data_IF_071781960407
#
_entry.id   IF_071781960407
#
_cell.length_a   1.000
_cell.length_b   1.000
_cell.length_c   1.000
_cell.angle_alpha   90.00
_cell.angle_beta   90.00
_cell.angle_gamma   90.00
#
_symmetry.space_group_name_H-M   'P 1'
#
loop_
_entity.id
_entity.type
_entity.pdbx_description
1 polymer ?
#
# COMPACT_ATOMS: atom_id res chain seq x y z
N UNK A 1 -17.41 10.25 -26.98
CA UNK A 1 -17.53 8.91 -27.75
C UNK A 1 -15.94 8.55 -27.83
N UNK A 2 -15.93 6.75 -27.63
CA UNK A 2 -14.63 6.24 -27.22
C UNK A 2 -14.39 6.08 -28.63
N UNK A 3 -12.71 6.39 -28.80
CA UNK A 3 -12.39 6.52 -30.55
C UNK A 3 -11.65 5.19 -30.43
N UNK A 4 -11.94 4.60 -31.42
CA UNK A 4 -11.40 3.06 -31.71
C UNK A 4 -9.83 3.11 -32.09
N UNK A 5 -9.01 4.31 -32.02
CA UNK A 5 -7.59 4.45 -32.05
C UNK A 5 -7.65 4.41 -30.44
N UNK A 6 -8.17 5.18 -29.48
CA UNK A 6 -7.79 5.11 -27.88
C UNK A 6 -8.02 3.75 -27.43
N UNK A 7 -8.58 2.76 -28.08
CA UNK A 7 -9.05 1.17 -27.44
C UNK A 7 -7.94 0.90 -27.93
N UNK A 8 -7.25 0.72 -29.31
CA UNK A 8 -6.13 -0.10 -29.76
C UNK A 8 -4.81 0.37 -28.72
N UNK A 9 -4.72 1.40 -28.44
CA UNK A 9 -3.41 1.74 -28.03
C UNK A 9 -3.98 1.40 -26.66
N UNK A 10 -5.25 1.69 -25.92
CA UNK A 10 -5.00 0.93 -24.46
C UNK A 10 -4.56 -0.59 -24.96
N UNK A 11 -5.11 -1.45 -25.69
CA UNK A 11 -4.52 -2.63 -25.71
C UNK A 11 -3.18 -2.43 -26.02
N UNK A 12 -2.64 -2.29 -26.67
CA UNK A 12 -1.14 -2.45 -27.07
C UNK A 12 -0.62 -1.91 -25.94
N UNK A 13 -0.95 -1.23 -24.66
CA UNK A 13 -0.64 -0.63 -23.65
C UNK A 13 -0.32 -2.00 -22.30
N UNK A 14 -1.60 -2.60 -22.80
CA UNK A 14 -1.61 -3.89 -21.90
C UNK A 14 -1.07 -4.94 -22.20
N UNK A 15 -0.66 -5.33 -23.47
CA UNK A 15 -0.40 -6.36 -24.20
C UNK A 15 1.33 -6.25 -23.94
N UNK A 16 1.72 -5.43 -24.92
CA UNK A 16 3.32 -5.04 -25.25
C UNK A 16 3.81 -4.17 -24.25
N UNK A 17 3.04 -3.26 -23.91
CA UNK A 17 4.04 -2.67 -22.79
C UNK A 17 4.04 -3.13 -21.21
N UNK A 18 3.23 -4.17 -21.05
CA UNK A 18 3.19 -4.52 -19.42
C UNK A 18 2.50 -3.21 -18.66
N UNK A 19 1.36 -2.56 -18.68
CA UNK A 19 0.53 -2.13 -17.99
C UNK A 19 -0.56 -2.82 -17.15
N UNK A 20 -0.21 -2.32 -15.92
CA UNK A 20 -1.24 -3.46 -14.80
C UNK A 20 -1.56 -2.27 -14.21
N UNK A 21 -2.53 -2.35 -13.14
CA UNK A 21 -3.15 -1.59 -11.85
C UNK A 21 -2.51 -2.61 -10.91
N UNK A 22 -1.14 -1.80 -10.27
CA UNK A 22 -0.46 -2.62 -9.00
C UNK A 22 -1.61 -2.83 -8.06
N UNK A 23 -2.41 -2.44 -7.86
CA UNK A 23 -3.31 -2.79 -6.60
C UNK A 23 -4.48 -1.59 -6.54
N UNK A 24 -5.74 -2.44 -6.09
CA UNK A 24 -6.73 -1.65 -5.53
C UNK A 24 -6.74 -2.02 -3.96
N UNK A 25 -6.99 -0.49 -3.48
CA UNK A 25 -6.33 -0.77 -2.34
C UNK A 25 -7.84 0.06 -1.42
N UNK A 26 -8.54 -0.29 -0.73
CA UNK A 26 -9.58 0.33 0.00
C UNK A 26 -8.98 0.07 1.61
N UNK A 27 -8.95 1.76 1.79
CA UNK A 27 -8.98 2.13 3.08
C UNK A 27 -9.88 2.34 3.80
N UNK A 28 -9.95 1.64 5.55
CA UNK A 28 -10.91 1.67 6.30
C UNK A 28 -10.51 2.11 7.51
N UNK A 29 -11.31 3.36 7.85
CA UNK A 29 -10.91 3.93 9.50
C UNK A 29 -11.29 2.60 10.36
N UNK A 30 -10.39 2.97 11.84
CA UNK A 30 -10.76 1.93 12.38
C UNK A 30 -10.92 2.61 14.06
N UNK A 31 -10.93 4.25 13.77
CA UNK A 31 -11.24 4.80 15.35
C UNK A 31 -12.23 4.29 16.18
N UNK A 32 -13.39 3.49 15.29
CA UNK A 32 -14.60 3.37 16.34
C UNK A 32 -14.44 2.26 16.56
N UNK A 33 -13.69 1.47 16.70
CA UNK A 33 -13.69 0.18 17.31
C UNK A 33 -12.28 0.29 18.08
N UNK A 34 -11.67 1.52 18.64
CA UNK A 34 -11.38 1.23 19.96
C UNK A 34 -12.02 1.42 21.15
N UNK A 35 -11.31 0.38 22.36
CA UNK A 35 -12.03 -0.12 23.48
C UNK A 35 -10.75 0.07 23.95
N UNK A 36 -11.06 0.11 25.68
CA UNK A 36 -10.31 -0.57 26.59
C UNK A 36 -9.89 -1.48 26.63
N UNK A 37 -10.31 -2.78 26.73
CA UNK A 37 -10.56 -4.17 26.14
C UNK A 37 -9.69 -4.63 24.85
N UNK A 38 -8.83 -4.82 24.89
CA UNK A 38 -7.97 -5.64 23.35
C UNK A 38 -9.12 -6.52 22.99
N UNK A 39 -9.54 -7.51 23.69
CA UNK A 39 -10.38 -8.36 22.76
C UNK A 39 -11.56 -7.87 22.55
N UNK A 40 -12.21 -7.05 22.85
CA UNK A 40 -13.12 -6.36 22.12
C UNK A 40 -13.33 -5.40 21.13
N UNK A 41 -12.14 -4.91 21.07
CA UNK A 41 -11.04 -3.90 20.08
C UNK A 41 -10.98 -4.74 18.86
N UNK A 42 -10.17 -5.70 18.77
CA UNK A 42 -10.47 -6.63 18.16
C UNK A 42 -10.94 -7.78 17.82
N UNK A 43 -12.21 -7.77 18.31
CA UNK A 43 -13.12 -8.79 17.79
C UNK A 43 -13.78 -6.94 16.85
N UNK A 44 -14.31 -5.94 16.90
CA UNK A 44 -14.87 -4.49 16.48
C UNK A 44 -13.92 -4.43 14.59
N UNK A 45 -12.28 -4.56 15.10
CA UNK A 45 -11.77 -4.44 14.30
C UNK A 45 -12.11 -5.76 13.17
N UNK A 46 -12.46 -6.91 12.92
CA UNK A 46 -12.25 -8.23 12.68
C UNK A 46 -13.89 -7.84 12.09
N UNK A 47 -14.65 -7.64 12.91
CA UNK A 47 -16.27 -7.39 11.76
C UNK A 47 -16.13 -6.29 10.97
N UNK A 48 -15.69 -5.23 11.16
CA UNK A 48 -15.73 -3.95 10.26
C UNK A 48 -14.48 -4.03 8.82
N UNK A 49 -14.10 -4.98 9.22
CA UNK A 49 -13.04 -4.79 7.73
C UNK A 49 -13.62 -6.53 7.21
N UNK A 50 -14.26 -7.43 7.45
CA UNK A 50 -14.94 -8.44 7.04
C UNK A 50 -16.24 -7.74 6.55
N UNK A 51 -16.57 -6.90 7.13
CA UNK A 51 -18.31 -6.00 6.30
C UNK A 51 -18.01 -5.61 5.28
N UNK A 52 -16.78 -4.60 5.59
CA UNK A 52 -16.75 -3.70 4.53
C UNK A 52 -16.10 -3.85 3.53
N UNK A 53 -15.16 -5.00 3.34
CA UNK A 53 -14.17 -5.30 2.56
C UNK A 53 -14.48 -6.80 1.66
N UNK A 54 -15.93 -7.46 2.04
CA UNK A 54 -16.60 -8.68 1.81
C UNK A 54 -16.32 -8.63 0.23
N UNK A 55 -16.80 -7.54 -0.50
CA UNK A 55 -16.83 -7.34 -1.82
C UNK A 55 -15.52 -6.97 -2.86
N UNK A 56 -14.67 -6.88 -1.83
CA UNK A 56 -13.59 -6.09 -2.95
C UNK A 56 -12.35 -7.19 -3.56
N UNK A 57 -12.43 -8.17 -3.55
CA UNK A 57 -11.86 -8.90 -3.69
C UNK A 57 -12.71 -9.61 -5.22
N UNK A 58 -14.16 -9.70 -4.67
CA UNK A 58 -14.84 -10.31 -6.35
C UNK A 58 -15.54 -9.28 -7.04
N UNK A 59 -15.46 -8.25 -6.54
CA UNK A 59 -15.34 -6.98 -7.34
C UNK A 59 -14.36 -6.38 -8.31
N UNK A 60 -12.60 -6.46 -7.86
CA UNK A 60 -11.84 -6.04 -8.53
C UNK A 60 -11.44 -7.59 -9.32
N UNK A 61 -11.74 -9.03 -9.32
CA UNK A 61 -11.79 -9.50 -10.26
C UNK A 61 -12.68 -9.51 -11.28
N UNK A 62 -14.14 -9.05 -11.42
CA UNK A 62 -15.19 -8.67 -12.02
C UNK A 62 -14.48 -7.92 -13.28
N UNK A 63 -14.15 -6.21 -12.81
CA UNK A 63 -13.62 -5.25 -13.07
C UNK A 63 -12.22 -5.86 -14.14
N UNK A 64 -11.11 -6.64 -13.51
CA UNK A 64 -10.41 -7.16 -14.58
C UNK A 64 -10.67 -8.24 -15.51
N UNK A 65 -11.82 -8.64 -15.41
CA UNK A 65 -12.17 -9.54 -16.41
C UNK A 65 -12.62 -8.44 -18.02
N UNK A 66 -13.37 -7.71 -16.98
CA UNK A 66 -14.44 -6.84 -17.98
C UNK A 66 -13.85 -5.74 -18.81
N UNK A 67 -12.46 -5.57 -18.28
CA UNK A 67 -11.65 -4.36 -18.88
C UNK A 67 -10.66 -4.80 -19.43
N UNK A 68 -10.12 -6.29 -19.09
CA UNK A 68 -8.87 -6.84 -19.69
C UNK A 68 -7.42 -6.60 -19.51
N UNK A 69 -7.74 -5.56 -17.89
CA UNK A 69 -6.29 -5.11 -17.48
C UNK A 69 -6.08 -5.64 -16.06
N UNK A 70 -4.74 -6.37 -16.41
CA UNK A 70 -4.52 -6.93 -15.17
C UNK A 70 -4.81 -6.23 -13.67
N UNK A 71 -5.63 -6.85 -12.76
CA UNK A 71 -5.31 -6.24 -11.39
C UNK A 71 -4.20 -6.71 -10.07
N UNK A 72 -3.18 -6.78 -9.99
CA UNK A 72 -2.49 -7.42 -9.33
C UNK A 72 -2.59 -8.04 -7.98
N UNK A 73 -3.06 -6.90 -7.13
CA UNK A 73 -3.05 -6.93 -5.92
C UNK A 73 -4.59 -6.28 -5.45
N UNK A 74 -5.16 -7.28 -4.78
CA UNK A 74 -6.59 -6.36 -3.65
C UNK A 74 -6.17 -6.26 -2.31
N UNK A 75 -6.10 -5.35 -1.98
CA UNK A 75 -5.86 -4.67 -0.32
C UNK A 75 -6.72 -3.78 0.25
N UNK A 76 -6.47 -4.31 1.30
CA UNK A 76 -7.13 -3.16 2.42
C UNK A 76 -5.73 -2.34 3.33
N UNK A 77 -6.31 -1.43 3.49
CA UNK A 77 -5.20 -0.46 4.25
C UNK A 77 -6.19 0.04 5.85
N UNK A 78 -5.47 0.20 6.57
CA UNK A 78 -6.32 0.81 8.49
C UNK A 78 -5.63 1.83 9.11
N UNK A 79 -6.59 2.20 9.83
CA UNK A 79 -6.14 3.32 10.92
C UNK A 79 -4.47 2.46 11.06
N UNK A 80 -3.52 3.34 11.81
CA UNK A 80 -2.08 3.01 12.34
C UNK A 80 -2.54 2.31 13.63
N UNK A 81 -2.52 0.83 13.48
CA UNK A 81 -3.00 0.43 15.29
C UNK A 81 -2.02 0.61 16.28
N UNK A 82 -1.19 0.95 16.00
CA UNK A 82 -0.60 1.83 17.65
C UNK A 82 -2.00 3.29 18.04
N UNK A 83 -2.58 3.80 17.56
CA UNK A 83 -3.29 4.77 17.99
C UNK A 83 -4.45 3.69 18.97
N UNK A 84 -5.10 2.44 18.12
CA UNK A 84 -5.84 1.92 19.27
C UNK A 84 -5.15 1.20 20.16
N UNK A 85 -4.08 0.39 20.02
CA UNK A 85 -3.15 -0.34 20.90
C UNK A 85 -3.07 0.91 22.39
N UNK A 86 -2.53 2.28 21.79
CA UNK A 86 -2.35 3.20 23.07
C UNK A 86 -4.18 3.16 23.97
N UNK A 87 -5.04 3.17 23.17
CA UNK A 87 -6.64 3.21 24.00
C UNK A 87 -6.61 1.52 24.89
N UNK A 88 -6.59 0.58 24.21
CA UNK A 88 -6.47 -0.70 24.62
C UNK A 88 -5.59 -1.10 25.84
N UNK A 89 -4.56 -1.03 26.15
CA UNK A 89 -3.46 -1.56 26.32
C UNK A 89 -3.21 -3.04 25.85
N UNK A 90 -2.31 -3.86 26.94
CA UNK A 90 -2.11 -5.09 26.02
C UNK A 90 -1.26 -5.58 25.26
N UNK A 91 -1.24 -6.66 24.67
CA UNK A 91 -0.46 -6.85 23.67
C UNK A 91 -0.77 -6.79 22.09
N UNK A 92 -0.08 -6.25 21.27
CA UNK A 92 -0.35 -5.41 20.13
C UNK A 92 -0.07 -6.83 19.15
N UNK A 93 0.25 -8.00 19.45
CA UNK A 93 0.28 -9.14 18.33
C UNK A 93 -1.19 -9.27 18.42
N UNK A 94 -1.82 -9.15 19.15
CA UNK A 94 -3.09 -9.58 18.89
C UNK A 94 -4.11 -8.80 18.07
N UNK A 95 -3.52 -7.62 17.83
CA UNK A 95 -4.59 -7.10 16.42
C UNK A 95 -3.32 -7.70 15.55
N UNK A 96 -2.60 -7.96 15.05
CA UNK A 96 -1.75 -8.41 13.98
C UNK A 96 -2.60 -9.51 13.53
N UNK A 97 -2.38 -10.59 14.78
CA UNK A 97 -3.81 -12.03 14.54
C UNK A 97 -4.98 -11.50 14.11
N UNK A 98 -5.61 -10.79 14.34
CA UNK A 98 -6.86 -10.19 14.02
C UNK A 98 -6.99 -9.56 12.66
N UNK A 99 -6.07 -9.10 12.01
CA UNK A 99 -5.49 -8.71 10.76
C UNK A 99 -5.07 -9.61 9.70
N UNK A 100 -4.68 -10.73 10.51
CA UNK A 100 -4.48 -11.83 9.51
C UNK A 100 -5.69 -12.43 9.28
N UNK A 101 -6.63 -12.92 10.35
CA UNK A 101 -7.61 -13.86 9.71
C UNK A 101 -8.87 -13.12 9.42
N UNK A 102 -8.46 -10.97 9.47
CA UNK A 102 -9.61 -10.16 8.26
C UNK A 102 -9.38 -10.70 7.12
N UNK A 103 -7.78 -10.38 7.00
CA UNK A 103 -6.98 -10.49 5.25
C UNK A 103 -7.85 -11.88 4.96
N UNK A 104 -7.17 -13.27 5.63
CA UNK A 104 -7.85 -14.30 5.29
C UNK A 104 -9.33 -14.62 4.86
N UNK A 105 -10.13 -13.66 5.60
CA UNK A 105 -11.90 -14.17 5.34
C UNK A 105 -11.93 -13.35 4.34
N UNK A 106 -11.52 -12.36 3.88
CA UNK A 106 -11.96 -11.55 2.61
C UNK A 106 -11.61 -11.93 1.28
N UNK A 107 -9.95 -12.63 1.78
CA UNK A 107 -9.48 -13.20 0.72
C UNK A 107 -8.92 -12.02 -0.27
N UNK A 108 -7.95 -10.71 0.52
CA UNK A 108 -6.70 -9.65 -0.08
C UNK A 108 -5.41 -10.48 -0.03
N UNK A 109 -4.62 -9.62 -1.03
CA UNK A 109 -3.10 -10.30 -0.59
C UNK A 109 -2.37 -9.86 0.60
N UNK A 110 -3.20 -8.53 1.25
CA UNK A 110 -2.19 -7.58 1.97
C UNK A 110 -3.19 -7.33 2.75
N UNK A 111 -2.67 -6.99 3.92
CA UNK A 111 -3.32 -6.19 5.03
C UNK A 111 -2.58 -5.04 5.46
N UNK A 112 -2.62 -3.69 5.41
CA UNK A 112 -1.85 -2.47 5.76
C UNK A 112 -2.41 -2.02 7.29
N UNK A 113 -1.16 -1.46 7.59
CA UNK A 113 -1.83 -0.67 9.13
C UNK A 113 -1.27 -0.85 10.60
N UNK A 114 -0.58 -2.00 10.41
CA UNK A 114 0.08 -2.63 11.65
C UNK A 114 1.40 -1.27 11.71
N UNK A 115 0.98 -0.24 11.93
CA UNK A 115 1.93 1.25 11.29
C UNK A 115 1.70 1.75 12.89
N UNK A 116 2.81 2.77 13.07
CA UNK A 116 3.06 3.86 13.96
C UNK A 116 3.27 5.04 13.32
N UNK A 117 2.93 6.19 13.60
CA UNK A 117 3.02 7.54 13.39
C UNK A 117 4.22 8.19 14.20
N UNK A 118 5.59 8.03 14.06
CA UNK A 118 6.53 8.56 15.09
C UNK A 118 7.44 9.97 14.95
N UNK A 119 6.73 10.26 13.64
CA UNK A 119 7.06 11.48 13.31
C UNK A 119 7.94 13.04 13.91
N UNK A 120 6.78 12.74 15.19
CA UNK A 120 7.31 14.01 16.34
C UNK A 120 7.12 13.48 17.63
N UNK A 121 7.82 12.19 18.04
CA UNK A 121 8.22 11.64 18.74
C UNK A 121 7.19 10.20 19.10
N UNK A 122 7.53 9.47 20.28
CA UNK A 122 6.75 8.16 20.77
C UNK A 122 5.75 8.34 21.31
N UNK A 123 4.75 8.15 21.14
CA UNK A 123 3.56 7.85 22.32
C UNK A 123 3.71 6.13 23.06
N UNK A 124 2.63 6.27 24.36
CA UNK A 124 3.45 4.87 24.60
C UNK A 124 2.63 3.68 23.80
N UNK A 125 1.58 3.83 22.88
CA UNK A 125 0.87 3.06 21.93
C UNK A 125 2.33 2.85 20.94
N UNK A 126 2.93 3.48 20.24
CA UNK A 126 3.92 3.27 19.36
C UNK A 126 4.90 2.18 19.61
N UNK A 127 5.37 2.89 20.93
CA UNK A 127 6.92 1.96 21.60
C UNK A 127 6.40 0.43 21.74
N UNK A 128 4.98 0.30 22.29
CA UNK A 128 4.65 -1.29 22.16
C UNK A 128 4.59 -1.90 20.92
N UNK A 129 3.85 -1.13 19.99
CA UNK A 129 3.76 -1.64 18.58
C UNK A 129 5.25 -2.20 17.69
N UNK A 130 5.86 -0.81 17.92
CA UNK A 130 7.05 -0.96 17.21
C UNK A 130 8.13 -2.42 17.57
N UNK A 131 7.77 -2.08 19.16
CA UNK A 131 8.76 -3.64 19.40
C UNK A 131 7.60 -4.89 19.24
N UNK A 132 6.78 -4.62 19.13
CA UNK A 132 5.95 -6.12 19.05
C UNK A 132 6.08 -6.79 17.52
N UNK A 133 6.27 -5.53 16.90
CA UNK A 133 6.61 -5.63 15.09
C UNK A 133 7.39 -7.34 14.53
N UNK A 134 8.68 -7.96 15.00
CA UNK A 134 9.33 -8.70 14.86
C UNK A 134 8.60 -10.25 14.99
N UNK A 135 7.71 -10.40 15.88
CA UNK A 135 7.00 -11.50 16.15
C UNK A 135 5.58 -11.44 15.38
N UNK A 136 5.02 -9.99 15.33
CA UNK A 136 3.51 -10.08 14.71
C UNK A 136 4.13 -10.56 13.13
N UNK A 137 4.98 -9.92 12.36
CA UNK A 137 5.50 -10.40 11.06
C UNK A 137 6.05 -12.02 11.01
N UNK A 138 6.46 -12.19 11.76
CA UNK A 138 6.86 -13.62 11.80
C UNK A 138 5.81 -14.53 11.85
N UNK A 139 4.28 -14.24 12.53
CA UNK A 139 3.55 -14.70 12.84
C UNK A 139 2.37 -14.96 11.85
N UNK A 140 2.20 -13.74 11.42
CA UNK A 140 1.20 -13.68 9.80
C UNK A 140 2.10 -13.71 8.33
N UNK A 141 0.78 -13.81 7.70
CA UNK A 141 1.33 -13.76 6.61
C UNK A 141 1.01 -12.95 5.13
N UNK A 142 -0.30 -12.06 5.69
CA UNK A 142 -0.86 -10.96 4.56
C UNK A 142 -0.83 -10.01 5.52
N UNK A 143 -0.19 -9.53 7.01
CA UNK A 143 0.34 -8.45 7.27
C UNK A 143 1.41 -7.64 6.76
N UNK A 144 1.27 -6.50 6.62
CA UNK A 144 2.33 -5.50 6.51
C UNK A 144 2.25 -4.55 7.48
N UNK A 145 3.46 -3.74 7.63
CA UNK A 145 3.74 -2.80 9.25
C UNK A 145 4.77 -2.04 8.18
N UNK A 146 4.17 -1.03 8.81
CA UNK A 146 5.21 0.76 8.67
C UNK A 146 5.00 1.47 9.94
N UNK A 147 6.42 2.02 9.65
CA UNK A 147 6.76 3.08 10.41
C UNK A 147 6.77 4.54 9.60
N UNK A 148 6.15 5.13 10.51
CA UNK A 148 6.30 7.04 9.48
C UNK A 148 7.53 7.70 10.22
N UNK A 149 8.95 8.03 10.36
CA UNK A 149 9.53 8.24 11.42
C UNK A 149 10.14 9.85 10.41
N UNK A 150 9.61 10.24 9.85
CA UNK A 150 9.55 12.02 9.20
C UNK A 150 8.74 12.48 8.87
N UNK A 151 8.66 13.98 8.37
CA UNK A 151 7.84 14.51 7.74
C UNK A 151 8.80 15.65 7.54
N UNK A 152 7.99 16.78 6.39
CA UNK A 152 8.96 17.61 5.89
C UNK A 152 8.28 18.73 7.12
N UNK A 153 7.37 18.63 7.89
CA UNK A 153 7.28 19.80 9.23
C UNK A 153 7.74 19.31 10.42
N UNK A 154 7.96 17.89 10.42
CA UNK A 154 8.41 17.52 11.83
C UNK A 154 10.13 17.11 12.01
N UNK A 155 10.38 17.39 10.65
CA UNK A 155 11.90 16.94 10.24
C UNK A 155 11.75 14.92 10.51
N UNK A 156 13.23 14.62 10.70
CA UNK A 156 13.39 13.02 11.16
C UNK A 156 13.17 12.83 12.30
N UNK A 157 12.69 11.80 13.18
CA UNK A 157 12.93 11.33 14.15
C UNK A 157 14.01 10.18 14.54
N UNK A 158 15.38 10.86 14.73
CA UNK A 158 16.35 9.99 14.74
C UNK A 158 16.61 8.92 15.76
N UNK A 159 15.67 8.71 17.01
CA UNK A 159 15.32 7.81 17.53
C UNK A 159 14.88 6.69 17.80
N UNK A 160 13.54 7.18 16.47
CA UNK A 160 12.88 6.16 15.87
C UNK A 160 13.96 5.60 14.70
N UNK A 161 14.85 5.67 13.72
CA UNK A 161 15.67 5.62 12.77
C UNK A 161 16.75 4.59 13.30
N UNK A 162 17.17 4.72 14.50
CA UNK A 162 18.39 3.99 15.68
C UNK A 162 17.04 2.27 16.22
N UNK A 163 15.90 2.56 16.28
CA UNK A 163 15.36 1.39 16.92
C UNK A 163 14.92 0.56 15.86
N UNK A 164 14.32 1.56 14.79
CA UNK A 164 13.99 0.86 13.29
C UNK A 164 15.17 -0.31 13.02
N UNK A 165 16.45 0.00 12.87
CA UNK A 165 17.70 -0.91 12.30
C UNK A 165 17.73 -2.28 13.45
N UNK A 166 17.12 -1.62 14.46
CA UNK A 166 17.29 -3.03 15.60
C UNK A 166 15.95 -3.77 14.97
N UNK A 167 14.75 -3.19 14.71
CA UNK A 167 13.36 -4.03 14.57
C UNK A 167 13.85 -4.64 13.42
N UNK A 168 14.63 -4.17 12.37
CA UNK A 168 14.46 -4.46 10.91
C UNK A 168 15.18 -6.02 10.99
N UNK A 169 16.65 -5.76 12.03
CA UNK A 169 17.29 -7.18 12.13
C UNK A 169 16.71 -8.21 13.10
N UNK A 170 15.97 -7.82 13.76
CA UNK A 170 15.39 -8.89 14.84
C UNK A 170 14.17 -9.80 14.08
N UNK A 171 13.21 -8.62 12.93
CA UNK A 171 12.64 -9.48 12.06
C UNK A 171 13.18 -10.02 11.02
N UNK A 172 14.30 -9.99 10.56
CA UNK A 172 14.91 -11.12 9.43
C UNK A 172 15.33 -11.86 9.98
N UNK A 173 15.95 -12.05 11.28
CA UNK A 173 16.81 -13.11 12.14
C UNK A 173 15.42 -14.31 12.32
N UNK A 174 14.27 -13.75 13.29
CA UNK A 174 13.24 -14.20 13.21
C UNK A 174 12.26 -15.33 11.73
N UNK A 175 12.85 -14.93 10.82
CA UNK A 175 12.12 -15.22 9.26
C UNK A 175 12.84 -15.86 8.78
N UNK A 176 14.23 -16.20 9.23
CA UNK A 176 15.53 -16.67 8.49
C UNK A 176 15.20 -17.68 7.49
N UNK A 177 14.62 -18.38 8.20
CA UNK A 177 14.05 -19.79 7.61
C UNK A 177 13.56 -19.62 6.59
N UNK A 178 12.26 -18.49 6.57
CA UNK A 178 11.73 -18.09 5.80
C UNK A 178 12.33 -16.88 4.65
N UNK A 179 13.50 -17.13 4.20
CA UNK A 179 14.18 -15.78 2.90
C UNK A 179 13.89 -14.33 3.86
N UNK A 180 13.86 -14.10 5.41
CA UNK A 180 13.75 -13.70 5.74
C UNK A 180 12.67 -12.42 5.74
N UNK A 181 11.50 -12.83 4.98
CA UNK A 181 10.22 -12.43 4.40
C UNK A 181 9.41 -11.36 5.60
N UNK A 182 9.74 -11.54 6.59
CA UNK A 182 8.68 -10.00 7.79
C UNK A 182 9.97 -9.52 7.41
N UNK A 183 11.19 -8.93 7.14
CA UNK A 183 11.94 -7.58 6.87
C UNK A 183 10.95 -7.30 5.36
N UNK A 184 10.81 -8.17 4.50
CA UNK A 184 10.24 -7.38 2.94
C UNK A 184 8.88 -7.04 3.69
N UNK A 185 8.16 -7.28 4.55
CA UNK A 185 6.58 -6.53 4.91
C UNK A 185 6.75 -5.63 6.15
N UNK A 186 7.86 -4.54 5.95
CA UNK A 186 8.16 -3.75 6.71
C UNK A 186 8.87 -3.13 6.28
N UNK A 187 7.94 -1.81 6.20
CA UNK A 187 8.54 -0.44 5.42
C UNK A 187 8.84 0.80 6.92
N UNK A 188 10.11 1.23 6.45
CA UNK A 188 10.04 2.39 6.92
C UNK A 188 10.15 4.05 6.46
N UNK A 189 9.03 4.49 6.54
CA UNK A 189 8.47 5.74 5.69
C UNK A 189 9.08 7.30 6.07
N UNK A 190 9.52 7.61 5.40
CA UNK A 190 9.75 9.29 5.24
C UNK A 190 8.75 10.24 4.81
N UNK A 191 8.06 11.18 5.03
CA UNK A 191 6.72 11.82 4.88
C UNK A 191 6.09 11.03 3.75
N UNK A 192 5.23 9.74 4.66
CA UNK A 192 4.38 9.42 3.90
C UNK A 192 2.99 10.02 3.85
N UNK A 193 2.03 9.88 2.84
CA UNK A 193 0.87 10.33 2.43
C UNK A 193 0.06 9.46 3.27
N UNK A 194 -0.98 9.89 3.88
CA UNK A 194 -1.75 9.04 4.69
C UNK A 194 -2.76 8.03 3.63
N UNK A 195 -3.13 8.57 2.57
CA UNK A 195 -3.88 7.27 1.74
C UNK A 195 -3.07 6.74 0.58
N UNK A 196 -1.78 6.75 0.77
CA UNK A 196 -0.75 5.68 -0.48
C UNK A 196 -1.27 4.75 -0.16
N UNK A 197 -2.21 4.26 -1.94
CA UNK A 197 -2.39 2.98 -1.90
C UNK A 197 -0.90 1.92 -2.74
N UNK A 198 -0.30 2.80 -2.64
CA UNK A 198 0.82 1.88 -4.09
C UNK A 198 1.81 0.65 -2.70
N UNK A 199 2.05 0.88 -1.72
CA UNK A 199 3.46 0.31 -0.74
C UNK A 199 2.45 -0.74 0.25
N UNK A 200 2.58 -1.77 -0.16
CA UNK A 200 2.25 -2.82 0.82
C UNK A 200 1.92 -2.26 2.40
N UNK A 201 2.68 -2.15 3.23
CA UNK A 201 2.57 -1.64 4.05
C UNK A 201 1.76 -0.16 4.56
N UNK A 202 1.40 0.22 3.69
CA UNK A 202 0.79 1.78 3.93
C UNK A 202 -0.54 1.44 4.79
N UNK A 203 -0.19 2.77 5.30
CA UNK A 203 -1.57 3.16 6.58
C UNK A 203 -3.16 3.63 5.87
N UNK A 204 -4.32 3.92 6.40
CA UNK A 204 -5.25 4.70 6.51
C UNK A 204 -5.33 5.78 7.34
N UNK A 205 -4.77 6.82 7.19
CA UNK A 205 -4.45 8.17 8.08
C UNK A 205 -5.97 8.64 8.90
N UNK A 206 -6.11 8.72 9.93
CA UNK A 206 -6.92 9.38 10.83
C UNK A 206 -7.40 10.76 10.31
N UNK A 207 -7.10 11.59 9.40
CA UNK A 207 -7.25 12.61 7.91
C UNK A 207 -8.28 11.95 7.56
N UNK A 208 -8.24 10.63 6.81
CA UNK A 208 -8.97 10.08 5.65
C UNK A 208 -10.98 9.66 5.87
N UNK A 209 -11.47 10.00 5.16
CA UNK A 209 -12.60 9.41 5.05
C UNK A 209 -13.18 7.79 5.74
N UNK A 210 -14.16 7.72 6.11
CA UNK A 210 -14.26 6.47 6.94
C UNK A 210 -14.05 5.01 6.03
N UNK A 211 -13.98 5.41 4.76
CA UNK A 211 -13.89 4.23 3.47
C UNK A 211 -13.10 4.80 2.56
N UNK A 212 -12.24 4.34 1.71
CA UNK A 212 -12.36 5.12 0.48
C UNK A 212 -11.40 3.61 -0.57
N UNK A 213 -11.63 4.24 -1.83
CA UNK A 213 -11.32 3.32 -2.82
C UNK A 213 -9.75 3.98 -3.21
N UNK A 214 -8.34 3.77 -3.36
CA UNK A 214 -7.29 4.02 -3.84
C UNK A 214 -6.64 2.73 -4.82
N UNK A 215 -6.32 3.63 -6.02
CA UNK A 215 -5.75 2.49 -7.03
C UNK A 215 -4.43 2.87 -7.35
N UNK A 216 -3.38 1.96 -6.92
CA UNK A 216 -2.00 2.15 -7.52
C UNK A 216 -1.86 1.77 -9.18
N UNK A 217 -1.27 2.75 -9.58
CA UNK A 217 -1.15 2.31 -11.21
C UNK A 217 0.88 1.97 -11.51
N UNK A 218 1.13 1.00 -12.13
CA UNK A 218 2.50 0.79 -12.12
C UNK A 218 2.83 0.86 -13.95
N UNK A 219 3.41 1.89 -13.78
CA UNK A 219 3.80 2.08 -15.22
C UNK A 219 4.95 2.16 -16.08
N UNK A 220 6.25 1.80 -15.55
CA UNK A 220 7.67 1.60 -15.68
C UNK A 220 8.00 0.98 -17.29
N UNK A 221 7.23 0.13 -17.36
CA UNK A 221 7.27 -0.75 -18.88
C UNK A 221 6.83 0.11 -19.64
N UNK A 222 5.67 1.40 -19.80
CA UNK A 222 4.68 1.93 -20.90
C UNK A 222 5.53 3.01 -20.70
N UNK A 223 6.43 3.82 -19.90
CA UNK A 223 7.56 4.92 -19.91
C UNK A 223 8.57 4.72 -20.80
N UNK A 224 8.88 3.11 -20.79
CA UNK A 224 10.27 2.63 -21.05
C UNK A 224 10.35 2.52 -23.01
N UNK A 225 8.51 1.74 -22.84
CA UNK A 225 8.00 1.53 -24.40
C UNK A 225 8.24 2.87 -25.03
N UNK A 226 7.86 3.85 -24.59
CA UNK A 226 7.70 5.35 -25.30
C UNK A 226 8.85 5.90 -25.29
N UNK A 227 9.61 6.08 -24.65
CA UNK A 227 11.25 6.42 -24.99
C UNK A 227 11.65 5.47 -25.82
N UNK A 228 11.73 4.32 -25.98
CA UNK A 228 12.36 3.85 -27.03
C UNK A 228 11.94 4.20 -28.28
N UNK A 229 10.71 4.72 -28.49
CA UNK A 229 10.32 5.43 -29.96
C UNK A 229 10.93 6.62 -29.83
N UNK A 230 11.76 7.59 -29.39
CA UNK A 230 12.39 8.57 -29.41
C UNK A 230 14.24 8.43 -29.40
N UNK A 231 14.65 7.49 -29.54
CA UNK A 231 16.54 7.24 -29.16
C UNK A 231 17.25 8.31 -29.11
N UNK A 232 16.62 9.90 -30.22
CA UNK A 232 17.52 10.31 -30.64
C UNK A 232 16.73 12.02 -29.69
N UNK A 233 16.35 11.97 -29.17
CA UNK A 233 15.23 12.77 -28.61
C UNK A 233 16.19 13.77 -27.60
N UNK A 234 15.70 14.74 -27.55
CA UNK A 234 16.28 15.91 -26.81
C UNK A 234 15.87 16.05 -25.14
N UNK A 235 15.88 16.44 -24.33
CA UNK A 235 15.75 16.60 -22.76
C UNK A 235 14.10 17.07 -22.89
N UNK A 236 13.47 17.87 -23.60
CA UNK A 236 12.05 18.53 -23.55
C UNK A 236 11.41 17.20 -24.50
N UNK A 237 11.85 16.41 -25.36
CA UNK A 237 11.20 15.23 -25.94
C UNK A 237 11.38 14.30 -24.95
N UNK A 238 12.28 14.09 -24.64
CA UNK A 238 11.81 13.16 -23.34
C UNK A 238 10.90 13.22 -22.20
N UNK A 239 11.24 14.35 -21.91
CA UNK A 239 9.95 15.45 -20.49
C UNK A 239 8.78 14.66 -21.10
N UNK A 240 8.36 15.53 -22.46
CA UNK A 240 7.06 15.27 -22.94
C UNK A 240 6.47 14.62 -23.39
N UNK A 241 6.84 13.32 -23.82
CA UNK A 241 6.89 12.02 -23.40
C UNK A 241 6.52 11.12 -23.01
N UNK A 242 7.52 11.46 -21.51
CA UNK A 242 6.88 11.08 -20.05
C UNK A 242 5.48 11.16 -19.63
N UNK A 243 5.45 13.12 -19.68
CA UNK A 243 4.26 13.49 -19.38
C UNK A 243 3.01 12.70 -20.15
N UNK A 244 3.11 12.97 -21.60
CA UNK A 244 2.06 12.23 -22.08
C UNK A 244 1.35 10.49 -21.61
N UNK A 245 3.04 10.21 -21.57
CA UNK A 245 2.12 8.75 -20.92
C UNK A 245 1.63 8.20 -19.48
N UNK A 246 2.09 9.17 -18.90
CA UNK A 246 1.56 9.41 -17.33
C UNK A 246 0.31 10.07 -17.59
N UNK A 247 -0.36 10.91 -17.92
CA UNK A 247 -1.79 11.00 -18.36
C UNK A 247 -2.82 10.16 -18.74
N UNK A 248 -2.23 9.02 -20.19
CA UNK A 248 -2.52 7.70 -20.52
C UNK A 248 -2.71 7.08 -19.52
N UNK A 249 -1.59 6.84 -18.77
CA UNK A 249 -1.67 5.74 -17.39
C UNK A 249 -2.94 6.11 -16.27
N UNK A 250 -2.45 7.51 -15.83
CA UNK A 250 -3.42 7.90 -14.74
C UNK A 250 -5.00 7.85 -15.34
N UNK A 251 -5.38 8.09 -16.37
CA UNK A 251 -6.96 7.99 -17.19
C UNK A 251 -7.26 6.93 -17.33
N UNK A 252 -6.63 5.35 -17.11
CA UNK A 252 -6.86 4.02 -16.98
C UNK A 252 -7.15 3.81 -15.26
N UNK A 253 -6.10 4.11 -14.88
CA UNK A 253 -6.11 4.11 -13.15
C UNK A 253 -7.68 4.77 -12.37
N UNK A 254 -7.94 6.00 -13.36
CA UNK A 254 -8.92 6.80 -12.86
C UNK A 254 -10.23 5.83 -13.44
N UNK A 255 -10.40 5.29 -14.49
CA UNK A 255 -11.76 4.71 -15.00
C UNK A 255 -11.73 3.54 -14.27
N UNK A 256 -10.60 2.23 -13.75
CA UNK A 256 -11.13 1.39 -12.62
C UNK A 256 -11.17 2.01 -11.32
N UNK A 257 -10.95 2.53 -10.56
CA UNK A 257 -10.98 3.56 -9.24
C UNK A 257 -12.57 3.79 -9.36
N UNK A 258 -13.17 4.72 -10.55
CA UNK A 258 -14.59 4.98 -10.27
C UNK A 258 -15.43 4.05 -10.52
N UNK A 259 -14.84 2.75 -11.46
CA UNK A 259 -15.49 1.76 -11.42
C UNK A 259 -15.52 0.51 -10.08
N UNK A 260 -14.56 0.93 -9.42
CA UNK A 260 -14.68 0.29 -8.06
C UNK A 260 -15.29 0.38 -7.29
N UNK A 261 -14.82 1.89 -6.97
CA UNK A 261 -16.13 3.21 -6.40
C UNK A 261 -17.56 2.76 -6.29
N UNK A 262 -18.18 2.83 -7.58
CA UNK A 262 -19.17 2.37 -7.85
C UNK A 262 -19.81 1.48 -7.43
N UNK A 263 -19.01 -0.10 -7.67
CA UNK A 263 -19.61 -1.45 -7.78
C UNK A 263 -19.43 -1.73 -5.81
N UNK A 264 -18.49 -1.12 -5.40
CA UNK A 264 -18.41 -1.35 -3.76
C UNK A 264 -19.27 0.06 -3.09
N UNK A 265 -19.96 1.18 -3.73
CA UNK A 265 -20.59 1.84 -3.14
C UNK A 265 -19.47 2.61 -1.70
N UNK A 266 -18.73 2.79 -2.04
CA UNK A 266 -17.18 3.48 -1.59
C UNK A 266 -16.65 5.16 -2.12
N UNK A 267 -16.33 5.70 -1.42
CA UNK A 267 -15.86 6.98 -2.23
C UNK A 267 -14.46 6.81 -2.86
N UNK A 268 -14.22 7.37 -4.25
CA UNK A 268 -13.04 7.30 -4.90
C UNK A 268 -12.14 8.29 -4.02
N UNK A 269 -11.16 7.88 -3.89
CA UNK A 269 -9.55 9.07 -3.01
C UNK A 269 -8.42 9.23 -4.08
N UNK A 270 -7.59 8.31 -4.43
CA UNK A 270 -6.34 9.15 -5.42
C UNK A 270 -6.15 7.78 -6.22
N UNK A 271 -5.61 8.27 -7.26
CA UNK A 271 -4.77 7.27 -8.18
C UNK A 271 -3.22 7.52 -7.85
N UNK A 272 -2.68 6.62 -7.50
CA UNK A 272 -0.69 7.01 -7.23
C UNK A 272 -0.62 6.28 -8.21
N UNK A 273 0.75 6.85 -8.86
CA UNK A 273 1.41 6.73 -10.62
C UNK A 273 2.59 6.11 -9.80
N UNK A 274 3.08 5.09 -10.18
CA UNK A 274 5.01 4.80 -9.57
C UNK A 274 5.38 4.18 -11.43
N UNK A 275 5.69 5.79 -11.78
CA UNK A 275 6.87 5.40 -13.24
C UNK A 275 7.98 4.84 -13.37
N UNK A 276 8.67 4.50 -11.94
CA UNK A 276 10.08 3.81 -11.52
C UNK A 276 9.43 2.81 -11.17
N UNK A 277 10.77 1.91 -11.98
CA UNK A 277 10.84 0.61 -11.23
C UNK A 277 12.03 0.58 -10.83
N UNK A 278 12.03 -0.22 -9.24
CA UNK A 278 13.18 -0.33 -8.52
C UNK A 278 14.47 -1.18 -9.37
N UNK A 279 13.41 -2.33 -9.75
CA UNK A 279 14.52 -3.72 -10.45
C UNK A 279 15.18 -2.95 -11.91
N UNK A 280 14.99 -1.97 -12.47
CA UNK A 280 15.12 -1.42 -13.69
C UNK A 280 16.09 -0.07 -13.97
N UNK A 281 16.21 0.88 -12.63
CA UNK A 281 16.50 1.93 -12.43
C UNK A 281 17.73 1.74 -11.38
N UNK A 282 17.33 0.61 -10.66
CA UNK A 282 18.80 0.61 -9.93
C UNK A 282 19.82 0.39 -11.35
N UNK A 283 20.67 2.26 -11.40
CA UNK A 283 21.49 1.72 -11.46
C UNK A 283 22.58 0.72 -11.23
N UNK A 284 23.27 -0.28 -12.06
CA UNK A 284 24.47 -0.61 -11.45
C UNK A 284 24.78 0.00 -10.40
N UNK A 285 24.55 -0.05 -9.56
CA UNK A 285 25.20 0.81 -8.10
C UNK A 285 26.15 -0.37 -8.27
N UNK A 286 26.73 0.05 -8.72
CA UNK A 286 28.50 -0.21 -8.45
C UNK A 286 29.08 -0.63 -7.55
N UNK A 287 28.96 -1.83 -7.71
CA UNK A 287 29.93 -2.70 -6.50
C UNK A 287 31.31 -1.81 -5.87
N UNK A 288 31.16 -0.29 -6.15
CA UNK A 288 32.36 0.39 -5.75
C UNK A 288 32.19 1.30 -4.66
N UNK A 289 31.05 0.77 -3.71
CA UNK A 289 31.30 1.33 -2.20
C UNK A 289 31.35 0.15 -1.51
#
# INVERSE_FOLDING_TARGET
>A
MINTRDILETIHMIEDENLDIRTITMGISLLDCCSQDIDDSCRRVYDKIARKAENLVRVGCEIEKEYGVPIINKRVAVTPIAMLAAASGGDPVKYALTLEKAAQAVGVNFIGGYSALVQKGFAPGDEALINSIPEALARTEHVCSSINIGSTKAGINMDAVALMGKIIRKTAELTADDNCIGAAKLVVFCNAPEDNPFMAGAFHGPGEPESVINVGVSGPGVVRCALKKIPDGNLTDVADTIKKTAFKITRLGQLIASEASRRLDVPFGIVDLSPVSYTHLTLPTTPYV
#
